data_IF_304583346744
#
_entry.id   IF_304583346744
#
_cell.length_a   1.000
_cell.length_b   1.000
_cell.length_c   1.000
_cell.angle_alpha   90.00
_cell.angle_beta   90.00
_cell.angle_gamma   90.00
#
_symmetry.space_group_name_H-M   'P 1'
#
loop_
_entity.id
_entity.type
_entity.pdbx_description
1 polymer ?
#
# COMPACT_ATOMS: atom_id res chain seq x y z
N UNK A 1 11.79 20.13 -30.95
CA UNK A 1 11.67 21.47 -31.72
C UNK A 1 10.61 22.25 -31.61
N UNK A 2 9.28 21.27 -31.75
CA UNK A 2 7.44 21.33 -31.50
C UNK A 2 7.35 22.52 -30.26
N UNK A 3 7.72 22.18 -29.09
CA UNK A 3 7.39 22.73 -27.65
C UNK A 3 7.79 24.38 -28.10
N UNK A 4 9.29 24.25 -28.74
CA UNK A 4 10.04 25.01 -28.66
C UNK A 4 9.34 26.44 -29.62
N UNK A 5 8.08 25.53 -30.52
CA UNK A 5 7.76 26.31 -31.57
C UNK A 5 5.84 26.67 -30.83
N UNK A 6 5.72 26.12 -28.96
CA UNK A 6 4.34 26.39 -28.84
C UNK A 6 3.60 25.54 -29.10
N UNK A 7 3.86 24.89 -29.69
CA UNK A 7 2.61 23.21 -29.81
C UNK A 7 3.29 22.17 -29.12
N UNK A 8 2.37 21.90 -28.11
CA UNK A 8 2.02 20.49 -26.98
C UNK A 8 2.60 19.83 -28.00
N UNK A 9 3.74 18.68 -27.37
CA UNK A 9 3.73 17.08 -27.83
C UNK A 9 3.05 16.38 -26.96
N UNK A 10 2.63 16.70 -25.77
CA UNK A 10 1.81 15.75 -24.76
C UNK A 10 0.43 17.20 -24.67
N UNK A 11 -0.59 16.58 -24.83
CA UNK A 11 -2.04 16.82 -24.45
C UNK A 11 -2.55 17.28 -22.88
N UNK A 12 -2.72 18.30 -22.55
CA UNK A 12 -3.41 18.43 -20.81
C UNK A 12 -4.83 16.80 -21.15
N UNK A 13 -4.23 16.11 -20.32
CA UNK A 13 -5.24 15.07 -20.22
C UNK A 13 -6.25 16.07 -18.73
N UNK A 14 -7.88 16.70 -18.88
CA UNK A 14 -8.45 17.48 -18.17
C UNK A 14 -8.89 16.68 -17.17
N UNK A 15 -9.14 15.30 -17.78
CA UNK A 15 -10.06 14.19 -16.99
C UNK A 15 -9.04 13.22 -16.29
N UNK A 16 -8.26 13.21 -16.10
CA UNK A 16 -7.56 11.81 -16.13
C UNK A 16 -8.14 10.72 -15.10
N UNK A 17 -7.78 9.52 -15.93
CA UNK A 17 -8.77 8.22 -15.56
C UNK A 17 -8.27 7.67 -14.02
N UNK A 18 -9.17 7.04 -13.52
CA UNK A 18 -8.40 6.37 -12.24
C UNK A 18 -7.01 5.81 -11.83
N UNK A 19 -6.54 6.14 -11.00
CA UNK A 19 -4.98 5.35 -10.63
C UNK A 19 -4.94 4.08 -10.86
N UNK A 20 -4.41 3.24 -11.35
CA UNK A 20 -3.87 1.84 -11.64
C UNK A 20 -3.41 1.42 -10.36
N UNK A 21 -2.53 2.30 -9.52
CA UNK A 21 -1.69 1.61 -8.80
C UNK A 21 -1.28 3.36 -7.14
N UNK A 22 -1.47 2.36 -6.38
CA UNK A 22 -1.46 4.00 -5.57
C UNK A 22 -0.24 3.41 -4.68
N UNK A 23 0.81 3.86 -4.75
CA UNK A 23 2.02 4.31 -3.84
C UNK A 23 2.43 5.03 -2.56
N UNK A 24 2.94 4.89 -1.58
CA UNK A 24 3.14 5.53 -0.52
C UNK A 24 4.48 4.95 -0.14
N UNK A 25 5.29 5.65 -0.33
CA UNK A 25 7.13 5.53 -0.04
C UNK A 25 7.62 6.57 0.50
N UNK A 26 8.57 6.50 1.62
CA UNK A 26 9.68 7.76 1.87
C UNK A 26 11.09 7.01 2.12
N UNK A 27 11.72 7.78 1.80
CA UNK A 27 13.40 8.30 2.25
C UNK A 27 13.65 8.34 3.86
N UNK A 28 14.36 7.45 4.43
CA UNK A 28 14.63 7.84 6.11
C UNK A 28 15.73 8.70 6.02
N UNK A 29 15.67 9.72 6.97
CA UNK A 29 16.89 10.96 7.39
C UNK A 29 18.00 9.89 7.97
N UNK A 30 17.97 9.13 9.20
CA UNK A 30 19.01 7.95 8.65
C UNK A 30 18.40 6.85 8.28
N UNK A 31 19.48 6.14 8.19
CA UNK A 31 19.26 4.59 7.87
C UNK A 31 18.92 4.29 8.90
N UNK A 32 17.86 3.13 8.42
CA UNK A 32 17.15 2.04 9.14
C UNK A 32 18.05 0.95 9.51
N UNK A 33 18.04 -0.12 10.70
CA UNK A 33 19.20 -1.44 10.63
C UNK A 33 17.63 -2.58 11.44
N UNK A 34 17.18 -2.13 12.33
CA UNK A 34 16.29 -2.89 13.19
C UNK A 34 14.82 -2.87 11.89
N UNK A 35 14.44 -4.25 12.43
CA UNK A 35 12.84 -4.38 11.78
C UNK A 35 11.66 -3.86 12.58
N UNK A 36 11.86 -3.56 13.50
CA UNK A 36 10.67 -2.82 14.34
C UNK A 36 10.37 -1.73 13.63
N UNK A 37 10.71 -0.72 13.33
CA UNK A 37 11.05 0.79 12.44
C UNK A 37 10.65 0.50 11.29
N UNK A 38 11.75 -0.13 10.62
CA UNK A 38 10.66 -1.03 9.17
C UNK A 38 9.00 -0.64 8.96
N UNK A 39 9.10 -1.68 10.30
CA UNK A 39 7.34 -2.36 10.37
C UNK A 39 6.67 -1.28 10.56
N UNK A 40 6.99 -0.40 11.96
CA UNK A 40 6.07 1.06 11.92
C UNK A 40 6.09 1.42 11.09
N UNK A 41 7.00 1.74 10.12
CA UNK A 41 7.19 2.85 8.64
C UNK A 41 5.79 2.42 7.73
N UNK A 42 6.41 1.06 7.14
CA UNK A 42 5.06 0.54 5.87
C UNK A 42 3.72 0.35 6.19
N UNK A 43 3.24 -0.17 8.13
CA UNK A 43 2.04 -0.07 8.46
C UNK A 43 1.52 1.56 8.64
N UNK A 44 1.98 2.61 8.69
CA UNK A 44 1.72 4.24 8.14
C UNK A 44 1.60 4.29 6.93
N UNK A 45 2.39 3.72 6.21
CA UNK A 45 2.52 4.27 4.87
C UNK A 45 1.03 3.25 4.15
N UNK A 46 1.17 2.21 4.55
CA UNK A 46 -0.23 1.28 4.47
C UNK A 46 -1.84 2.18 4.52
N UNK A 47 -1.68 2.61 5.91
CA UNK A 47 -2.83 3.41 6.24
C UNK A 47 -3.12 4.68 5.31
N UNK A 48 -1.97 5.08 4.91
CA UNK A 48 -1.62 6.37 3.99
C UNK A 48 -2.55 6.06 2.34
N UNK A 49 -1.62 4.82 1.78
CA UNK A 49 -2.53 4.06 0.78
C UNK A 49 -3.96 4.14 0.92
N UNK A 50 -4.37 3.76 2.08
CA UNK A 50 -6.09 2.94 2.10
C UNK A 50 -6.48 3.91 2.28
N UNK A 51 -6.12 5.16 2.75
CA UNK A 51 -6.87 6.44 2.77
C UNK A 51 -7.01 7.14 1.12
N UNK A 52 -6.38 7.19 0.74
CA UNK A 52 -6.09 7.38 -1.06
C UNK A 52 -7.27 6.52 -1.85
N UNK A 53 -6.50 5.02 -1.69
CA UNK A 53 -7.66 3.81 -2.38
C UNK A 53 -9.00 4.12 -1.95
N UNK A 54 -9.70 4.45 -1.04
CA UNK A 54 -11.13 4.83 -0.64
C UNK A 54 -11.05 6.38 -1.18
N UNK A 55 -10.73 6.95 -1.17
CA UNK A 55 -11.05 8.64 -2.18
C UNK A 55 -11.05 8.26 -3.41
N UNK A 56 -10.82 7.08 -4.21
CA UNK A 56 -10.59 7.07 -5.35
C UNK A 56 -12.04 5.86 -5.67
N UNK A 57 -13.07 5.16 -4.27
CA UNK A 57 -13.71 4.20 -4.16
C UNK A 57 -13.12 2.84 -5.19
N UNK A 58 -12.08 2.75 -4.77
CA UNK A 58 -11.47 1.20 -5.35
C UNK A 58 -10.80 0.20 -4.00
N UNK A 59 -10.58 -0.90 -4.71
CA UNK A 59 -10.05 -2.08 -3.67
C UNK A 59 -8.99 -2.25 -4.10
N UNK A 60 -7.93 -2.96 -3.24
CA UNK A 60 -6.98 -3.69 -4.05
C UNK A 60 -6.86 -5.18 -3.39
N UNK A 61 -6.54 -5.83 -4.39
CA UNK A 61 -6.12 -7.24 -4.28
C UNK A 61 -4.68 -7.65 -4.02
N UNK A 62 -4.06 -6.84 -4.67
CA UNK A 62 -2.38 -7.32 -4.03
C UNK A 62 -1.85 -6.25 -3.62
N UNK A 63 -0.52 -6.03 -2.30
CA UNK A 63 0.06 -5.43 -1.96
C UNK A 63 1.66 -5.61 -2.25
N UNK A 64 2.30 -4.68 -2.90
CA UNK A 64 3.66 -4.71 -2.71
C UNK A 64 4.34 -4.03 -1.80
N UNK A 65 5.23 -4.69 -0.54
CA UNK A 65 6.03 -4.14 0.31
C UNK A 65 7.69 -4.28 -0.44
N UNK A 66 8.39 -3.30 -0.30
CA UNK A 66 9.60 -2.73 -0.69
C UNK A 66 10.38 -2.14 0.73
N UNK A 67 11.76 -2.31 0.44
CA UNK A 67 12.88 -2.05 0.86
C UNK A 67 14.25 -1.82 0.31
N UNK A 68 14.92 -0.91 0.27
CA UNK A 68 16.35 -0.76 -0.08
C UNK A 68 17.55 -0.06 0.75
N UNK A 69 18.61 -0.64 0.41
CA UNK A 69 19.95 0.42 1.02
C UNK A 69 20.43 1.50 -0.36
N UNK A 70 21.17 2.20 0.33
CA UNK A 70 21.33 3.07 -0.90
C UNK A 70 22.51 2.82 -1.86
N UNK A 71 22.35 3.28 -3.16
CA UNK A 71 22.92 2.66 -4.30
C UNK A 71 24.65 3.37 -4.11
N UNK A 72 24.79 4.51 -3.70
CA UNK A 72 25.40 5.40 -3.68
C UNK A 72 26.91 5.44 -2.47
N UNK A 73 26.60 4.12 -1.49
CA UNK A 73 27.43 4.24 -0.30
C UNK A 73 28.25 2.64 -0.74
N UNK A 74 29.20 2.70 0.12
CA UNK A 74 30.29 1.89 -0.29
C UNK A 74 29.77 0.28 0.77
N UNK A 75 29.05 0.49 1.18
CA UNK A 75 28.44 -0.66 2.17
C UNK A 75 27.84 -1.63 1.43
N UNK A 76 27.44 -2.86 1.98
CA UNK A 76 26.87 -3.72 0.89
C UNK A 76 25.51 -3.62 0.76
N UNK A 77 24.96 -3.88 -0.43
CA UNK A 77 23.46 -3.32 -0.85
C UNK A 77 22.49 -4.79 -0.92
N UNK A 78 21.81 -4.34 -0.61
CA UNK A 78 20.73 -5.12 -0.49
C UNK A 78 18.87 -4.20 -0.75
N UNK A 79 18.25 -4.91 -2.06
CA UNK A 79 17.03 -4.44 -2.61
C UNK A 79 16.06 -5.79 -2.37
N UNK A 80 15.16 -5.37 -1.37
CA UNK A 80 13.86 -7.03 -1.98
C UNK A 80 12.66 -5.91 -1.67
N UNK A 81 11.84 -6.60 -2.30
CA UNK A 81 10.34 -6.61 -2.39
C UNK A 81 9.30 -8.05 -2.46
N UNK A 82 8.21 -8.24 -2.01
CA UNK A 82 7.57 -8.83 -2.06
C UNK A 82 5.63 -8.45 -2.76
N UNK A 83 4.95 -9.24 -3.02
CA UNK A 83 3.99 -9.04 -3.46
C UNK A 83 2.90 -9.80 -2.40
N UNK A 84 2.21 -9.04 -1.43
CA UNK A 84 1.66 -9.95 -0.74
C UNK A 84 -0.12 -9.74 -1.18
N UNK A 85 -0.60 -11.44 -1.74
CA UNK A 85 -1.76 -11.21 -2.10
C UNK A 85 -2.94 -11.20 -0.73
N UNK A 86 -3.59 -10.04 -1.12
CA UNK A 86 -4.76 -10.09 -0.23
C UNK A 86 -5.67 -11.08 -0.43
N UNK A 87 -6.42 -11.72 0.58
CA UNK A 87 -7.51 -12.79 0.96
C UNK A 87 -8.54 -12.41 0.14
N UNK A 88 -9.06 -11.01 0.04
CA UNK A 88 -10.22 -10.62 -0.74
C UNK A 88 -9.69 -9.08 -1.04
N UNK A 89 -10.17 -8.30 -2.03
CA UNK A 89 -9.90 -7.05 -2.60
C UNK A 89 -10.75 -6.22 -1.39
N UNK A 90 -10.16 -5.16 -0.81
CA UNK A 90 -9.98 -4.37 0.42
C UNK A 90 -9.44 -2.78 0.55
N UNK A 91 -10.20 -2.35 0.86
CA UNK A 91 -9.70 -0.97 1.09
C UNK A 91 -9.70 -0.96 3.22
N UNK A 92 -9.87 -1.79 3.88
CA UNK A 92 -9.28 -1.88 5.27
C UNK A 92 -7.91 -1.64 5.58
N UNK A 93 -7.98 -0.56 6.25
CA UNK A 93 -6.10 -0.05 6.72
C UNK A 93 -6.17 -1.34 7.24
N UNK A 94 -6.20 -1.63 8.43
CA UNK A 94 -6.02 -2.57 9.45
C UNK A 94 -5.49 -3.84 8.37
N UNK A 95 -6.50 -4.22 7.53
CA UNK A 95 -6.09 -5.75 6.55
C UNK A 95 -4.29 -5.36 5.65
N UNK A 96 -4.15 -4.00 5.30
CA UNK A 96 -3.30 -3.65 4.44
C UNK A 96 -2.16 -3.32 5.42
N UNK A 97 -2.27 -2.71 6.50
CA UNK A 97 -1.38 -2.95 7.04
C UNK A 97 -0.78 -3.75 8.03
N UNK A 98 -1.60 -5.14 8.42
CA UNK A 98 -0.90 -6.43 8.31
C UNK A 98 -0.25 -7.08 7.43
N UNK A 99 -0.75 -7.30 6.33
CA UNK A 99 -0.39 -7.24 5.03
C UNK A 99 0.98 -6.54 4.62
N UNK A 100 1.13 -5.65 4.91
CA UNK A 100 2.72 -4.53 5.13
C UNK A 100 3.20 -5.27 5.96
N UNK A 101 3.04 -5.00 7.01
CA UNK A 101 3.57 -5.80 8.30
C UNK A 101 4.36 -7.16 7.71
N UNK A 102 3.47 -8.19 7.95
CA UNK A 102 3.85 -9.33 7.52
C UNK A 102 4.96 -9.31 6.06
N UNK A 103 4.57 -8.51 4.99
CA UNK A 103 5.81 -9.06 4.22
C UNK A 103 6.99 -8.66 4.36
N UNK A 104 7.11 -6.89 5.04
CA UNK A 104 8.40 -6.47 5.85
C UNK A 104 9.12 -7.89 6.67
N UNK A 105 8.43 -8.51 7.38
CA UNK A 105 8.79 -9.71 8.27
C UNK A 105 9.48 -10.64 7.62
N UNK A 106 8.85 -11.26 6.74
CA UNK A 106 8.94 -12.32 5.24
C UNK A 106 10.64 -11.78 4.97
N UNK A 107 10.30 -10.78 4.27
CA UNK A 107 11.53 -10.00 3.26
C UNK A 107 12.93 -9.81 3.92
N UNK A 108 12.51 -9.53 5.65
CA UNK A 108 13.77 -8.54 5.82
C UNK A 108 14.71 -9.71 6.43
N UNK A 109 16.10 -8.67 6.23
CA UNK A 109 17.37 -9.59 6.64
C UNK A 109 18.21 -8.53 7.24
N UNK A 110 18.79 -9.13 8.20
CA UNK A 110 19.83 -7.98 9.26
C UNK A 110 21.06 -7.78 9.02
N UNK A 111 21.56 -6.48 9.17
CA UNK A 111 23.12 -6.27 9.04
C UNK A 111 23.03 -5.23 7.92
N UNK A 112 22.05 -4.82 7.31
CA UNK A 112 21.78 -3.96 6.46
C UNK A 112 21.46 -2.66 6.72
N UNK A 113 21.56 -1.56 5.74
CA UNK A 113 21.40 0.06 6.28
C UNK A 113 19.99 0.42 5.10
N UNK A 114 19.10 0.42 5.59
CA UNK A 114 17.91 0.50 4.71
C UNK A 114 17.79 1.97 4.98
N UNK A 115 17.61 2.66 3.61
CA UNK A 115 17.48 4.10 3.53
C UNK A 115 16.28 4.48 2.83
N UNK A 116 15.20 3.54 2.49
CA UNK A 116 13.99 3.48 2.15
C UNK A 116 13.01 1.90 1.81
N UNK A 117 11.94 2.55 2.52
CA UNK A 117 11.24 1.78 2.02
C UNK A 117 9.44 1.92 1.90
N UNK A 118 8.56 1.29 0.85
CA UNK A 118 7.33 1.84 0.72
C UNK A 118 6.51 0.81 0.66
N UNK A 119 5.28 0.89 0.20
CA UNK A 119 3.82 -0.25 -0.05
C UNK A 119 3.82 0.89 -1.58
N UNK A 120 3.21 -0.47 -2.34
CA UNK A 120 2.05 -0.08 -3.39
C UNK A 120 1.29 -1.10 -3.16
N UNK A 121 -0.17 -0.94 -3.73
CA UNK A 121 -1.04 -1.11 -3.66
C UNK A 121 -1.04 -1.15 -5.27
N UNK A 122 -1.80 -2.45 -5.88
CA UNK A 122 -1.76 -2.75 -7.49
C UNK A 122 -3.35 -3.43 -7.68
N UNK A 123 -3.65 -4.27 -8.97
CA UNK A 123 -4.77 -4.70 -8.81
C UNK A 123 -5.76 -4.24 -9.40
N UNK A 124 -6.01 -2.72 -8.80
CA UNK A 124 -7.08 -2.17 -8.52
C UNK A 124 -8.43 -2.05 -8.71
N UNK A 125 -9.56 -2.39 -8.05
CA UNK A 125 -10.76 -2.85 -8.54
C UNK A 125 -11.85 -1.64 -8.36
N UNK A 126 -12.68 -1.65 -9.25
CA UNK A 126 -14.07 -0.20 -8.52
C UNK A 126 -14.81 -1.44 -7.24
N UNK A 127 -15.07 -0.20 -5.98
CA UNK A 127 -15.61 -1.11 -5.01
C UNK A 127 -16.89 -0.83 -5.42
N UNK A 128 -17.59 -0.82 -6.11
CA UNK A 128 -19.23 -1.18 -6.54
C UNK A 128 -19.23 -2.63 -8.05
N UNK A 129 -18.01 -3.17 -7.64
CA UNK A 129 -17.48 -4.38 -8.58
C UNK A 129 -17.42 -6.00 -7.46
N UNK A 130 -18.68 -6.08 -6.59
CA UNK A 130 -18.31 -6.98 -5.58
C UNK A 130 -18.90 -9.08 -6.39
N UNK A 131 -17.59 -9.28 -7.03
CA UNK A 131 -17.05 -10.51 -7.28
C UNK A 131 -17.50 -11.49 -6.28
N UNK A 132 -18.61 -11.61 -6.04
CA UNK A 132 -18.45 -13.47 -4.72
C UNK A 132 -17.79 -14.27 -5.79
N UNK A 133 -16.41 -14.44 -4.54
CA UNK A 133 -16.13 -16.19 -4.60
C UNK A 133 -17.36 -17.01 -4.13
N UNK A 134 -17.23 -18.10 -5.04
CA UNK A 134 -18.13 -19.17 -4.67
C UNK A 134 -17.53 -20.33 -4.04
N UNK A 135 -17.47 -19.79 -2.79
CA UNK A 135 -16.89 -20.92 -1.50
C UNK A 135 -16.92 -22.25 -1.82
N UNK A 136 -16.16 -23.23 -2.68
CA UNK A 136 -16.54 -24.40 -3.24
C UNK A 136 -15.49 -24.99 -1.94
N UNK A 137 -14.80 -24.60 -1.08
CA UNK A 137 -14.32 -25.40 0.15
C UNK A 137 -15.52 -26.32 0.96
N UNK A 138 -15.06 -27.43 1.50
CA UNK A 138 -16.33 -28.16 2.31
C UNK A 138 -15.30 -27.76 3.40
N UNK A 139 -16.94 -27.07 4.45
CA UNK A 139 -17.05 -26.48 5.59
C UNK A 139 -15.95 -27.50 6.43
N UNK A 140 -15.59 -27.16 6.57
CA UNK A 140 -14.51 -28.00 7.46
C UNK A 140 -13.70 -26.72 8.61
N UNK A 141 -14.23 -26.77 9.63
CA UNK A 141 -14.36 -25.81 10.95
C UNK A 141 -14.94 -24.02 10.58
N UNK A 142 -15.50 -24.15 11.43
CA UNK A 142 -16.26 -22.97 12.00
C UNK A 142 -15.40 -21.82 12.71
N UNK A 143 -14.34 -21.25 11.88
CA UNK A 143 -13.90 -20.18 11.98
C UNK A 143 -15.04 -18.63 12.01
N UNK A 144 -15.55 -18.69 13.22
CA UNK A 144 -16.87 -17.68 13.26
C UNK A 144 -16.52 -16.10 13.50
N UNK A 145 -15.44 -15.68 12.03
CA UNK A 145 -14.81 -14.34 11.94
C UNK A 145 -15.68 -14.29 10.41
N UNK A 146 -16.47 -13.89 10.63
CA UNK A 146 -17.28 -13.09 9.19
C UNK A 146 -16.82 -11.86 9.26
N UNK A 147 -15.91 -11.72 8.15
CA UNK A 147 -15.40 -10.58 7.64
C UNK A 147 -16.02 -8.95 8.87
N UNK A 148 -15.84 -8.56 9.72
CA UNK A 148 -16.52 -7.58 10.37
C UNK A 148 -16.58 -6.52 8.95
N UNK A 149 -17.73 -5.76 8.81
CA UNK A 149 -17.99 -4.74 7.79
C UNK A 149 -17.00 -3.75 8.53
N UNK A 150 -15.79 -3.19 8.47
CA UNK A 150 -15.31 -1.98 9.21
C UNK A 150 -15.86 -0.88 8.32
N UNK A 151 -16.30 -0.86 7.14
CA UNK A 151 -16.69 0.45 6.38
C UNK A 151 -17.15 2.05 7.11
N UNK A 152 -17.68 1.47 8.21
CA UNK A 152 -18.22 2.73 8.84
C UNK A 152 -16.90 3.24 9.72
N UNK A 153 -16.18 1.73 9.77
CA UNK A 153 -15.29 2.52 11.07
C UNK A 153 -13.49 3.77 10.21
N UNK A 154 -13.64 2.99 9.05
CA UNK A 154 -12.99 3.70 8.21
C UNK A 154 -13.42 4.87 7.71
N UNK A 155 -14.74 5.22 7.53
CA UNK A 155 -15.22 6.31 6.86
C UNK A 155 -15.08 7.68 8.54
N UNK A 156 -15.08 6.82 9.57
CA UNK A 156 -15.18 7.80 10.94
C UNK A 156 -13.59 8.33 10.63
N UNK A 157 -12.96 6.73 10.74
CA UNK A 157 -11.35 7.45 10.86
C UNK A 157 -10.85 8.79 10.10
N UNK A 158 -11.23 8.60 8.25
CA UNK A 158 -10.80 9.14 7.59
C UNK A 158 -11.82 10.94 7.99
N UNK A 159 -12.90 10.91 8.56
CA UNK A 159 -13.37 12.09 9.19
C UNK A 159 -12.77 12.77 9.91
N UNK A 160 -12.17 12.10 10.69
CA UNK A 160 -11.44 12.71 11.81
C UNK A 160 -10.14 13.19 11.30
N UNK A 161 -9.25 12.19 10.52
CA UNK A 161 -7.77 12.71 10.06
C UNK A 161 -8.20 14.24 8.71
N UNK A 162 -9.43 14.11 8.16
CA UNK A 162 -9.70 15.12 7.45
C UNK A 162 -9.98 16.49 8.48
N UNK A 163 -10.54 16.75 9.59
CA UNK A 163 -10.61 17.54 10.74
C UNK A 163 -9.13 17.94 11.53
N UNK A 164 -8.58 17.14 11.89
CA UNK A 164 -7.55 16.98 13.05
C UNK A 164 -6.38 16.96 12.76
N UNK A 165 -5.80 16.69 11.40
CA UNK A 165 -4.69 15.98 10.74
C UNK A 165 -4.52 14.64 11.22
N UNK A 166 -3.23 14.23 10.65
CA UNK A 166 -2.62 12.66 11.06
C UNK A 166 -1.91 13.04 11.72
N UNK A 167 -2.15 12.03 13.09
CA UNK A 167 -1.04 12.04 14.22
C UNK A 167 0.30 12.00 13.45
#
# INVERSE_FOLDING_TARGET
>A
VRELQGMPCIELDDAPGPKQQIACTRSFGKPMHELRPLIEAVTEFAGRAAEKLRKQHSLATELLVFMHTSPHRPEAQCSRSVVVPLRRPTDDTLALAQAAADGMRYMYVPGFRFIKAGVMLMDLQPAGILQRELDLEPVAREDKSTPRDRSRLMTAMDAINGRYGKG
#
